data_IF_957786768146
#
_entry.id   IF_957786768146
#
_cell.length_a   1.000
_cell.length_b   1.000
_cell.length_c   1.000
_cell.angle_alpha   90.00
_cell.angle_beta   90.00
_cell.angle_gamma   90.00
#
_symmetry.space_group_name_H-M   'P 1'
#
loop_
_entity.id
_entity.type
_entity.pdbx_description
1 polymer ?
#
# COMPACT_ATOMS: atom_id res chain seq x y z
N UNK A 1 -6.89 -17.90 7.32
CA UNK A 1 -6.09 -18.02 8.71
C UNK A 1 -5.97 -16.79 9.10
N UNK A 2 -6.54 -16.65 10.69
CA UNK A 2 -6.27 -14.98 11.35
C UNK A 2 -5.17 -15.93 11.89
N UNK A 3 -4.24 -14.64 12.41
CA UNK A 3 -3.32 -14.34 13.01
C UNK A 3 -3.43 -13.02 13.50
N UNK A 4 -3.16 -13.23 14.65
CA UNK A 4 -3.35 -11.46 15.86
C UNK A 4 -2.12 -11.13 16.51
N UNK A 5 -1.32 -10.04 16.00
CA UNK A 5 0.01 -9.77 16.88
C UNK A 5 -0.19 -8.78 17.74
N UNK A 6 -0.32 -8.32 18.94
CA UNK A 6 -0.17 -7.61 20.08
C UNK A 6 1.16 -6.55 20.50
N UNK A 7 1.42 -5.67 19.65
CA UNK A 7 2.64 -5.08 20.03
C UNK A 7 2.44 -3.70 20.92
N UNK A 8 3.40 -3.61 21.96
CA UNK A 8 3.27 -1.93 22.24
C UNK A 8 3.76 -1.13 21.03
N UNK A 9 2.88 -0.12 20.70
CA UNK A 9 2.88 0.24 19.79
C UNK A 9 4.23 1.51 19.76
N UNK A 10 4.87 1.48 18.68
CA UNK A 10 6.06 1.74 17.93
C UNK A 10 5.42 1.91 15.99
N UNK A 11 6.03 2.92 16.24
CA UNK A 11 5.76 3.29 14.57
C UNK A 11 6.81 2.96 13.66
N UNK A 12 7.78 2.45 14.17
CA UNK A 12 9.12 1.45 12.93
C UNK A 12 8.50 0.00 13.23
N UNK A 13 8.14 -0.21 14.20
CA UNK A 13 7.61 -1.95 14.35
C UNK A 13 6.32 -1.94 13.04
N UNK A 14 5.31 -1.12 13.32
CA UNK A 14 3.98 -0.74 12.55
C UNK A 14 4.78 -1.30 10.93
N UNK A 15 5.44 0.36 10.48
CA UNK A 15 6.23 0.15 9.32
C UNK A 15 6.88 -1.29 8.66
N UNK A 16 7.65 -2.07 9.42
CA UNK A 16 7.99 -3.01 9.03
C UNK A 16 7.06 -4.06 9.08
N UNK A 17 6.39 -3.91 9.71
CA UNK A 17 4.97 -5.20 9.73
C UNK A 17 4.16 -4.75 8.13
N UNK A 18 3.90 -3.56 7.64
CA UNK A 18 2.96 -3.26 6.98
C UNK A 18 3.70 -2.83 5.38
N UNK A 19 5.06 -2.78 5.81
CA UNK A 19 5.97 -3.48 4.60
C UNK A 19 6.44 -4.74 4.49
N UNK A 20 6.12 -5.78 4.91
CA UNK A 20 6.01 -7.04 5.22
C UNK A 20 4.66 -7.34 4.33
N UNK A 21 3.53 -6.91 4.78
CA UNK A 21 2.75 -7.07 3.94
C UNK A 21 2.34 -6.80 2.92
N UNK A 22 3.03 -5.94 2.63
CA UNK A 22 3.34 -5.21 1.00
C UNK A 22 3.71 -5.89 -0.35
N UNK A 23 5.08 -6.73 0.71
CA UNK A 23 5.55 -8.10 -0.11
C UNK A 23 4.37 -9.34 -0.53
N UNK A 24 4.11 -9.58 0.75
CA UNK A 24 2.59 -10.47 0.43
C UNK A 24 1.88 -10.18 -0.41
N UNK A 25 1.27 -9.03 -0.14
CA UNK A 25 0.72 -8.24 -1.28
C UNK A 25 0.98 -8.69 -2.88
N UNK A 26 2.49 -8.20 -2.67
CA UNK A 26 3.03 -8.63 -4.36
C UNK A 26 3.20 -9.69 -4.73
N UNK A 27 3.40 -10.38 -3.75
CA UNK A 27 3.32 -12.42 -4.58
C UNK A 27 2.24 -12.62 -4.70
N UNK A 28 1.01 -12.05 -4.22
CA UNK A 28 -0.08 -12.73 -4.14
C UNK A 28 -0.74 -12.04 -5.84
N UNK A 29 -0.30 -10.93 -5.87
CA UNK A 29 -0.88 -10.04 -6.89
C UNK A 29 0.28 -10.80 -8.32
N UNK A 30 1.13 -11.08 -8.35
CA UNK A 30 2.05 -11.79 -9.07
C UNK A 30 1.90 -12.94 -9.70
N UNK A 31 1.12 -13.89 -8.58
CA UNK A 31 0.74 -15.33 -8.48
C UNK A 31 -1.05 -15.49 -9.45
N UNK A 32 -1.73 -14.27 -9.26
CA UNK A 32 -2.87 -13.88 -9.71
C UNK A 32 -2.96 -12.93 -10.70
N UNK A 33 -2.52 -12.99 -11.75
CA UNK A 33 -2.29 -11.99 -12.60
C UNK A 33 -3.47 -11.29 -13.33
N UNK A 34 -4.83 -11.84 -13.08
CA UNK A 34 -6.16 -11.24 -13.75
C UNK A 34 -6.79 -10.51 -12.27
N UNK A 35 -6.33 -10.57 -10.73
CA UNK A 35 -6.57 -9.79 -10.11
C UNK A 35 -7.04 -8.29 -10.28
N UNK A 36 -8.32 -7.54 -10.45
CA UNK A 36 -8.14 -6.28 -9.91
C UNK A 36 -7.43 -5.64 -9.57
N UNK A 37 -6.83 -4.27 -9.85
CA UNK A 37 -5.77 -3.22 -9.19
C UNK A 37 -6.46 -2.54 -8.10
N UNK A 38 -6.31 -1.85 -7.23
CA UNK A 38 -6.76 -1.29 -6.24
C UNK A 38 -7.98 -0.32 -6.51
N UNK A 39 -7.38 0.62 -7.44
CA UNK A 39 -8.31 1.48 -8.07
C UNK A 39 -9.18 1.19 -8.76
N UNK A 40 -9.09 -0.34 -9.98
CA UNK A 40 -10.35 -0.40 -9.86
C UNK A 40 -10.72 -1.80 -9.16
N UNK A 41 -10.46 -2.15 -8.12
CA UNK A 41 -11.11 -3.43 -7.11
C UNK A 41 -12.68 -2.61 -6.74
N UNK A 42 -12.94 -1.91 -6.70
CA UNK A 42 -14.29 -1.38 -6.27
C UNK A 42 -14.49 -1.61 -4.71
N UNK A 43 -12.41 -1.55 -3.79
CA UNK A 43 -12.65 -1.28 -2.48
C UNK A 43 -12.69 0.15 -2.47
N UNK A 44 -13.49 0.32 -1.36
CA UNK A 44 -13.91 1.14 -0.53
C UNK A 44 -12.71 1.89 0.46
N UNK A 45 -12.57 3.49 1.07
CA UNK A 45 -11.70 3.47 1.99
C UNK A 45 -13.17 3.09 3.44
N UNK A 46 -12.51 2.43 4.23
CA UNK A 46 -13.49 2.57 5.93
C UNK A 46 -12.79 2.39 7.18
N UNK A 47 -12.58 3.05 7.94
CA UNK A 47 -12.26 3.48 8.84
C UNK A 47 -12.71 1.99 9.94
N UNK A 48 -11.94 1.13 10.53
CA UNK A 48 -11.73 -0.18 11.15
C UNK A 48 -12.07 0.54 13.05
N UNK A 49 -13.11 -0.36 13.71
CA UNK A 49 -12.66 0.08 15.10
C UNK A 49 -11.58 -0.98 15.79
N UNK A 50 -11.91 -2.28 15.11
CA UNK A 50 -10.24 -2.99 15.35
C UNK A 50 -9.32 -3.19 13.75
N UNK A 51 -8.32 -2.64 14.20
CA UNK A 51 -6.90 -2.44 13.03
C UNK A 51 -6.59 -4.16 12.63
N UNK A 52 -7.44 -4.04 12.03
CA UNK A 52 -6.97 -5.77 11.24
C UNK A 52 -6.49 -5.64 9.83
N UNK A 53 -5.76 -5.56 9.69
CA UNK A 53 -4.62 -5.37 8.41
C UNK A 53 -5.02 -6.52 7.71
N UNK A 54 -5.74 -6.75 6.25
CA UNK A 54 -5.86 -7.68 5.69
C UNK A 54 -4.59 -7.87 4.58
N UNK A 55 -4.76 -9.11 3.84
CA UNK A 55 -3.98 -9.16 2.53
C UNK A 55 -4.64 -9.00 1.65
N UNK A 56 -4.17 -8.76 0.22
CA UNK A 56 -4.22 -8.00 -0.82
C UNK A 56 -5.83 -9.37 -1.41
N UNK A 57 -6.31 -10.31 -0.96
CA UNK A 57 -7.45 -11.45 -1.37
C UNK A 57 -8.34 -11.04 -0.66
N UNK A 58 -7.80 -11.04 0.88
CA UNK A 58 -9.32 -10.59 2.08
C UNK A 58 -9.73 -9.05 2.06
N UNK A 59 -8.89 -8.71 1.46
CA UNK A 59 -9.49 -6.97 1.31
C UNK A 59 -10.10 -6.73 0.25
N UNK A 60 -10.14 -7.51 -0.97
CA UNK A 60 -11.01 -8.02 -2.15
C UNK A 60 -12.08 -7.93 -1.69
N UNK A 61 -12.54 -9.80 -0.49
CA UNK A 61 -13.66 -10.08 -0.61
C UNK A 61 -13.79 -9.53 0.80
N UNK A 62 -13.44 -8.84 1.13
CA UNK A 62 -14.42 -7.46 2.56
C UNK A 62 -14.57 -6.11 1.83
N UNK A 63 -14.29 -6.22 0.61
CA UNK A 63 -14.60 -4.58 0.22
C UNK A 63 -14.38 -3.52 0.20
N UNK A 64 -13.58 -3.72 1.68
CA UNK A 64 -12.75 -2.17 2.38
C UNK A 64 -11.61 -2.53 3.04
N UNK A 65 -10.66 -1.46 3.47
CA UNK A 65 -9.94 -1.53 4.10
C UNK A 65 -9.51 0.14 4.51
N UNK A 66 -8.66 0.54 5.76
CA UNK A 66 -8.67 1.82 5.99
C UNK A 66 -6.64 2.25 5.63
N UNK A 67 -6.36 3.19 6.03
CA UNK A 67 -4.84 3.99 5.08
C UNK A 67 -4.10 3.11 5.59
N UNK A 68 -3.49 1.98 6.16
CA UNK A 68 -2.50 1.53 6.51
C UNK A 68 -2.85 0.02 5.46
N UNK A 69 -3.49 -0.85 5.30
CA UNK A 69 -4.02 -2.09 4.29
C UNK A 69 -4.01 -1.45 3.24
N UNK A 70 -4.82 -0.33 2.63
CA UNK A 70 -5.04 0.09 1.67
C UNK A 70 -3.53 0.15 1.00
N UNK A 71 -2.60 1.60 1.47
CA UNK A 71 -1.20 2.12 1.25
C UNK A 71 -0.18 0.62 1.15
N UNK A 72 -0.37 -0.36 2.07
CA UNK A 72 0.27 -1.78 1.58
C UNK A 72 0.06 -2.58 0.82
N UNK A 73 -1.53 -2.60 0.19
CA UNK A 73 -1.94 -3.44 -0.81
C UNK A 73 -1.41 -2.18 -2.07
N UNK A 74 -1.38 -1.36 -2.20
CA UNK A 74 -0.90 -0.32 -3.17
C UNK A 74 0.63 0.39 -3.67
N UNK A 75 0.83 -0.44 -2.25
CA UNK A 75 2.51 -0.85 -2.50
C UNK A 75 3.38 -2.30 -3.19
N UNK A 76 2.10 -3.25 -2.42
CA UNK A 76 2.24 -3.95 -2.97
C UNK A 76 1.96 -4.81 -5.13
N UNK A 77 1.23 -3.78 -5.31
CA UNK A 77 1.02 -3.65 -6.94
C UNK A 77 2.33 -2.95 -7.31
N UNK A 78 2.68 -2.13 -7.20
CA UNK A 78 3.49 -0.93 -7.60
C UNK A 78 4.71 -2.24 -7.54
N UNK A 79 5.05 -2.86 -6.91
CA UNK A 79 6.32 -4.34 -6.49
C UNK A 79 5.78 -5.11 -7.85
N UNK A 80 5.05 -5.65 -7.55
CA UNK A 80 4.62 -6.68 -8.80
C UNK A 80 4.22 -6.41 -10.28
N UNK A 81 3.72 -4.98 -10.45
CA UNK A 81 3.43 -5.04 -11.89
C UNK A 81 4.09 -3.93 -12.40
N UNK A 82 5.18 -3.01 -11.61
CA UNK A 82 5.85 -2.11 -11.71
C UNK A 82 4.84 -0.75 -12.70
N UNK A 83 5.17 -0.46 -14.09
CA UNK A 83 4.23 0.17 -14.74
C UNK A 83 2.90 -0.50 -14.93
N UNK A 84 2.66 -1.09 -14.54
CA UNK A 84 1.04 -2.06 -14.94
C UNK A 84 0.65 -1.56 -13.90
N UNK A 85 1.17 -1.22 -12.69
CA UNK A 85 0.12 -0.60 -11.55
C UNK A 85 -0.36 0.77 -11.65
N UNK A 86 0.92 1.56 -12.72
CA UNK A 86 0.58 3.39 -12.56
C UNK A 86 -0.78 3.67 -14.32
N UNK A 87 -1.34 4.83 -13.56
CA UNK A 87 -2.48 4.88 -14.66
C UNK A 87 -1.51 6.74 -15.49
N UNK A 88 -2.42 6.75 -16.44
CA UNK A 88 -1.70 7.74 -16.97
C UNK A 88 -2.99 9.05 -16.23
N UNK A 89 -1.50 10.38 -15.44
CA UNK A 89 -1.92 11.34 -14.12
C UNK A 89 -1.38 11.02 -13.46
N UNK A 90 -0.89 9.40 -12.76
CA UNK A 90 -0.17 8.96 -11.57
C UNK A 90 1.56 9.85 -11.61
N UNK A 91 1.77 10.23 -10.28
CA UNK A 91 2.71 10.52 -10.33
C UNK A 91 3.77 9.70 -11.39
N UNK A 92 4.45 10.42 -11.65
CA UNK A 92 5.77 9.69 -11.94
C UNK A 92 5.59 8.80 -13.65
N UNK A 93 3.95 8.64 -13.76
CA UNK A 93 3.80 7.75 -15.18
C UNK A 93 4.37 8.07 -16.31
N UNK A 94 4.69 9.08 -16.45
CA UNK A 94 5.64 9.52 -17.57
C UNK A 94 6.72 9.17 -17.95
N UNK A 95 7.61 9.20 -16.49
CA UNK A 95 8.90 8.31 -16.41
C UNK A 95 8.70 6.84 -16.43
N UNK A 96 8.26 6.13 -16.30
CA UNK A 96 7.99 5.07 -16.17
C UNK A 96 7.21 4.21 -17.36
N UNK A 97 6.42 5.16 -17.87
CA UNK A 97 6.34 4.83 -19.28
C UNK A 97 7.25 4.82 -20.41
N UNK A 98 8.25 5.49 -20.16
CA UNK A 98 9.39 5.56 -21.06
C UNK A 98 10.28 4.64 -20.51
N UNK A 99 10.53 4.41 -18.88
CA UNK A 99 11.94 2.92 -18.75
C UNK A 99 10.86 1.62 -18.47
N UNK A 100 9.75 1.75 -19.11
CA UNK A 100 8.95 0.57 -19.07
C UNK A 100 9.44 -0.43 -17.51
N UNK A 101 9.21 -0.22 -16.77
CA UNK A 101 9.57 -1.03 -15.16
C UNK A 101 8.79 -2.02 -15.13
N UNK A 102 9.51 -3.08 -14.93
CA UNK A 102 8.43 -4.63 -14.72
C UNK A 102 7.88 -4.49 -13.10
N UNK A 103 9.40 -3.76 -12.46
CA UNK A 103 8.79 -3.26 -10.77
C UNK A 103 9.00 -1.86 -10.84
N UNK A 104 8.47 -1.53 -9.33
CA UNK A 104 8.67 -0.57 -8.90
C UNK A 104 8.87 -0.68 -7.66
N UNK A 105 10.17 -0.39 -6.92
CA UNK A 105 10.31 -0.17 -5.40
C UNK A 105 9.38 0.80 -4.86
N UNK A 106 8.78 0.05 -3.62
CA UNK A 106 7.28 0.97 -3.44
C UNK A 106 7.39 0.73 -1.92
N UNK A 107 7.03 1.68 -0.83
CA UNK A 107 7.03 1.39 0.62
C UNK A 107 5.89 1.88 1.22
N UNK A 108 5.78 1.48 2.24
CA UNK A 108 4.32 2.07 2.98
C UNK A 108 5.09 3.10 3.88
N UNK A 109 4.87 4.30 4.09
CA UNK A 109 5.22 5.41 4.69
C UNK A 109 4.24 6.17 5.64
N UNK A 110 4.66 6.31 6.96
CA UNK A 110 3.26 7.30 7.87
C UNK A 110 3.56 8.67 7.30
N UNK A 111 2.68 9.05 7.40
CA UNK A 111 2.31 10.75 7.29
C UNK A 111 1.71 11.16 8.65
N UNK A 112 2.26 12.08 9.83
CA UNK A 112 1.71 12.78 11.09
C UNK A 112 0.84 13.89 10.20
N UNK A 113 -0.13 14.34 10.38
CA UNK A 113 -1.00 15.09 10.33
C UNK A 113 -1.15 15.81 11.97
N UNK A 114 -0.48 15.63 12.61
CA UNK A 114 -1.03 16.25 14.07
C UNK A 114 0.55 16.91 14.58
N UNK A 115 -0.03 17.79 15.14
CA UNK A 115 1.31 18.76 16.01
C UNK A 115 1.94 18.32 17.26
N UNK A 116 3.18 18.03 17.49
CA UNK A 116 3.60 17.51 19.00
C UNK A 116 2.71 18.53 20.10
N UNK A 117 2.30 17.30 20.91
CA UNK A 117 1.08 17.42 21.66
C UNK A 117 -0.17 17.22 21.35
N UNK A 118 -0.52 16.86 20.32
CA UNK A 118 -1.85 16.08 20.03
C UNK A 118 -1.79 14.80 19.64
N UNK A 119 -2.64 13.84 20.37
CA UNK A 119 -2.86 12.27 20.06
C UNK A 119 -3.56 12.11 18.40
N UNK A 120 -2.28 11.86 17.95
CA UNK A 120 -2.27 12.18 16.17
C UNK A 120 -2.54 10.53 15.27
N UNK A 121 -3.85 10.44 14.98
CA UNK A 121 -4.56 9.56 13.82
C UNK A 121 -3.12 9.80 12.89
N UNK A 122 -2.25 8.50 12.88
CA UNK A 122 -1.24 8.63 11.60
C UNK A 122 -2.17 8.28 10.36
N UNK A 123 -1.48 8.87 9.66
CA UNK A 123 -2.06 8.49 7.90
C UNK A 123 -0.99 7.89 7.21
N UNK A 124 -1.14 6.37 7.07
CA UNK A 124 -0.36 5.63 6.01
C UNK A 124 -0.41 5.97 4.61
N UNK A 125 0.47 6.55 3.81
CA UNK A 125 0.68 6.30 2.47
C UNK A 125 1.81 5.93 1.74
N UNK A 126 1.83 5.30 0.36
CA UNK A 126 2.68 5.01 -0.68
C UNK A 126 3.85 5.94 -0.54
N UNK A 127 5.00 5.28 -0.43
CA UNK A 127 6.21 5.97 -1.46
C UNK A 127 6.61 5.22 -2.48
N UNK A 128 6.99 5.38 -3.59
CA UNK A 128 7.70 4.73 -4.73
C UNK A 128 8.91 5.76 -5.38
N UNK A 129 9.46 4.55 -5.96
CA UNK A 129 9.95 5.33 -6.70
C UNK A 129 10.43 4.61 -8.36
N UNK A 130 10.09 5.78 -9.38
CA UNK A 130 10.61 5.90 -10.57
C UNK A 130 11.88 6.34 -11.35
N UNK A 131 12.99 5.50 -11.64
CA UNK A 131 14.23 6.17 -12.02
C UNK A 131 15.04 7.15 -10.76
N UNK A 132 15.19 7.90 -10.70
CA UNK A 132 15.64 8.32 -9.79
C UNK A 132 14.66 9.05 -8.99
N UNK A 133 13.64 9.24 -8.80
CA UNK A 133 12.80 10.07 -8.40
C UNK A 133 11.83 9.78 -7.03
N UNK A 134 11.44 10.10 -6.52
CA UNK A 134 10.62 9.37 -5.15
C UNK A 134 8.82 9.99 -5.27
N UNK A 135 7.96 9.15 -5.42
CA UNK A 135 6.62 10.15 -5.87
C UNK A 135 6.30 9.26 -4.49
N UNK A 136 4.94 9.90 -4.15
CA UNK A 136 3.40 9.49 -3.60
C UNK A 136 2.10 9.27 -3.85
N UNK A 137 1.97 8.39 -3.28
CA UNK A 137 0.54 8.18 -3.52
C UNK A 137 -0.67 8.22 -1.99
N UNK A 138 -1.65 8.49 -2.42
CA UNK A 138 -2.37 8.56 -1.31
C UNK A 138 -4.07 8.54 -1.12
#
# INVERSE_FOLDING_TARGET
>A
MKIAVKLAFDERGALRLLNWLAQENAILVRAQPDLPLLYDSGVVYRRETDETWCDYLNMLAQGHEDCDGLAAARAGELIAKGIGALRPGDAGYEDARRAAPATIPAEVMLTTRSTPDQPGLYHCIVRYRVGRRWHRDD
#
